data_IF_903882552493
#
_entry.id   IF_903882552493
#
_cell.length_a   1.000
_cell.length_b   1.000
_cell.length_c   1.000
_cell.angle_alpha   90.00
_cell.angle_beta   90.00
_cell.angle_gamma   90.00
#
_symmetry.space_group_name_H-M   'P 1'
#
loop_
_entity.id
_entity.type
_entity.pdbx_description
1 polymer ?
#
# COMPACT_ATOMS: atom_id res chain seq x y z
N UNK A 1 4.75 -15.80 -23.75
CA UNK A 1 4.61 -15.22 -22.67
C UNK A 1 6.66 -14.57 -21.55
N UNK A 2 6.41 -13.84 -21.31
CA UNK A 2 7.62 -12.84 -20.70
C UNK A 2 8.14 -13.88 -19.57
N UNK A 3 7.37 -14.61 -18.65
CA UNK A 3 8.05 -15.13 -17.28
C UNK A 3 8.66 -16.71 -18.24
N UNK A 4 7.27 -17.14 -19.02
CA UNK A 4 7.88 -18.64 -19.73
C UNK A 4 9.36 -18.37 -20.73
N UNK A 5 9.82 -17.47 -21.16
CA UNK A 5 10.93 -16.81 -21.90
C UNK A 5 11.74 -16.99 -21.03
N UNK A 6 11.80 -16.04 -19.93
CA UNK A 6 13.19 -15.98 -19.04
C UNK A 6 13.15 -17.12 -18.02
N UNK A 7 11.99 -17.76 -17.82
CA UNK A 7 12.10 -19.24 -17.19
C UNK A 7 12.70 -20.14 -17.92
N UNK A 8 12.72 -20.47 -19.44
CA UNK A 8 13.35 -21.45 -20.20
C UNK A 8 15.01 -21.41 -20.44
N UNK A 9 15.39 -20.07 -20.35
CA UNK A 9 16.83 -19.10 -20.37
C UNK A 9 17.59 -18.69 -19.04
N UNK A 10 16.73 -19.57 -17.98
CA UNK A 10 16.85 -18.59 -16.62
C UNK A 10 18.13 -19.03 -15.83
N UNK A 11 19.32 -19.45 -16.16
CA UNK A 11 20.42 -19.28 -15.79
C UNK A 11 21.42 -18.15 -16.66
N UNK A 12 21.26 -18.55 -17.90
CA UNK A 12 21.37 -17.16 -19.06
C UNK A 12 20.87 -15.58 -18.43
N UNK A 13 20.04 -15.49 -18.23
CA UNK A 13 19.02 -14.60 -17.68
C UNK A 13 19.45 -13.88 -16.68
N UNK A 14 20.09 -14.84 -15.35
CA UNK A 14 20.12 -14.50 -14.17
C UNK A 14 21.73 -14.07 -14.07
N UNK A 15 22.87 -15.21 -15.08
CA UNK A 15 23.66 -14.60 -15.46
C UNK A 15 24.04 -13.16 -15.59
N UNK A 16 23.28 -13.02 -17.22
CA UNK A 16 23.09 -11.70 -17.73
C UNK A 16 22.69 -10.37 -16.29
N UNK A 17 21.99 -10.61 -16.12
CA UNK A 17 21.36 -9.63 -14.90
C UNK A 17 22.40 -9.26 -13.77
N UNK A 18 23.46 -10.57 -13.40
CA UNK A 18 24.15 -9.97 -12.65
C UNK A 18 25.62 -9.26 -13.14
N UNK A 19 25.95 -9.65 -14.64
CA UNK A 19 26.46 -8.85 -15.14
C UNK A 19 26.37 -7.36 -14.91
N UNK A 20 25.39 -7.39 -15.16
CA UNK A 20 24.70 -5.97 -15.25
C UNK A 20 25.02 -5.35 -14.05
N UNK A 21 24.79 -5.64 -12.78
CA UNK A 21 24.55 -5.17 -12.02
C UNK A 21 25.60 -5.46 -11.08
N UNK A 22 26.40 -5.69 -11.33
CA UNK A 22 28.33 -5.63 -11.21
C UNK A 22 29.22 -5.74 -12.57
N UNK A 23 29.76 -4.32 -12.20
CA UNK A 23 30.95 -3.69 -13.14
C UNK A 23 32.00 -5.05 -13.23
N UNK A 24 32.28 -5.56 -14.21
CA UNK A 24 33.54 -6.04 -14.78
C UNK A 24 33.99 -4.63 -15.92
N UNK A 25 35.07 -4.27 -15.60
CA UNK A 25 35.87 -3.49 -16.97
C UNK A 25 36.04 -4.68 -18.20
N UNK A 26 35.24 -4.69 -19.08
CA UNK A 26 35.79 -5.69 -20.40
C UNK A 26 37.20 -5.70 -20.97
N UNK A 27 37.74 -4.17 -20.61
CA UNK A 27 39.52 -4.39 -21.11
C UNK A 27 40.76 -4.04 -19.75
N UNK A 28 40.14 -4.53 -18.60
CA UNK A 28 40.83 -4.82 -17.46
C UNK A 28 41.85 -3.42 -17.21
N UNK A 29 40.64 -2.63 -17.35
CA UNK A 29 41.12 -1.33 -17.11
C UNK A 29 40.07 -1.16 -15.83
N UNK A 30 40.34 -0.50 -14.67
CA UNK A 30 39.55 -0.08 -13.64
C UNK A 30 38.69 1.05 -13.86
N UNK A 31 37.58 0.84 -14.59
CA UNK A 31 36.22 1.60 -14.08
C UNK A 31 35.79 1.92 -12.99
N UNK A 32 35.03 2.97 -13.21
CA UNK A 32 34.04 3.46 -11.97
C UNK A 32 33.38 2.68 -11.51
N UNK A 33 33.78 1.81 -10.26
CA UNK A 33 32.79 1.13 -9.61
C UNK A 33 31.04 1.50 -9.39
N UNK A 34 31.05 2.49 -9.23
CA UNK A 34 29.92 3.33 -9.18
C UNK A 34 29.16 2.99 -10.43
N UNK A 35 29.49 3.30 -11.57
CA UNK A 35 29.04 2.59 -12.90
C UNK A 35 28.78 1.14 -13.44
N UNK A 36 27.44 1.29 -13.24
CA UNK A 36 26.85 -0.08 -13.45
C UNK A 36 25.93 -0.46 -14.88
N UNK A 37 25.88 -0.99 -15.71
CA UNK A 37 25.43 -1.11 -17.14
C UNK A 37 23.83 -1.05 -16.67
N UNK A 38 23.13 -1.95 -15.63
CA UNK A 38 22.19 -1.92 -15.52
C UNK A 38 21.27 -0.57 -15.35
N UNK A 39 20.30 -0.80 -16.20
CA UNK A 39 19.13 0.18 -16.46
C UNK A 39 17.97 -0.35 -16.52
N UNK A 40 16.83 0.44 -15.72
CA UNK A 40 15.84 -0.24 -15.10
C UNK A 40 14.81 0.66 -16.53
N UNK A 41 14.60 -0.79 -17.17
CA UNK A 41 13.41 -0.92 -18.51
C UNK A 41 12.23 0.34 -18.17
N UNK A 42 11.54 0.22 -19.48
CA UNK A 42 10.47 1.42 -19.62
C UNK A 42 9.09 0.58 -18.40
N UNK A 43 8.33 1.79 -17.94
CA UNK A 43 7.19 1.10 -17.68
C UNK A 43 6.14 0.97 -18.47
N UNK A 44 5.64 -0.35 -18.23
CA UNK A 44 3.96 -0.27 -18.87
C UNK A 44 3.01 0.63 -18.05
N UNK A 45 2.26 1.45 -18.78
CA UNK A 45 1.19 2.08 -17.82
C UNK A 45 -0.54 0.97 -17.66
N UNK A 46 -1.11 0.82 -16.82
CA UNK A 46 -2.22 0.28 -16.91
C UNK A 46 -3.58 0.94 -16.05
N UNK A 47 -4.12 1.71 -16.36
CA UNK A 47 -5.18 2.18 -15.73
C UNK A 47 -6.11 0.91 -15.24
N UNK A 48 -6.38 1.28 -13.78
CA UNK A 48 -7.51 0.08 -13.22
C UNK A 48 -8.34 0.64 -12.47
N UNK A 49 -9.62 0.43 -12.28
CA UNK A 49 -11.23 1.18 -11.86
C UNK A 49 -11.43 0.82 -10.67
N UNK A 50 -10.91 -0.42 -9.69
CA UNK A 50 -11.42 -0.68 -8.68
C UNK A 50 -10.28 -1.20 -7.78
N UNK A 51 -10.36 -0.76 -6.58
CA UNK A 51 -11.81 0.14 -6.22
C UNK A 51 -12.06 1.44 -6.08
N UNK A 52 -10.73 2.28 -6.61
CA UNK A 52 -10.78 3.77 -6.98
C UNK A 52 -9.88 3.66 -8.42
N UNK A 53 -10.43 4.63 -9.53
CA UNK A 53 -9.37 4.47 -10.54
C UNK A 53 -7.35 4.67 -9.86
N UNK A 54 -6.89 3.97 -11.03
CA UNK A 54 -5.06 3.92 -10.12
C UNK A 54 -4.78 3.74 -11.58
N UNK A 55 -3.16 4.28 -11.24
CA UNK A 55 -2.57 3.97 -12.52
C UNK A 55 -1.07 3.07 -11.80
N UNK A 56 -1.64 1.92 -12.44
CA UNK A 56 -0.45 0.62 -11.78
C UNK A 56 0.63 0.95 -13.57
N UNK A 57 1.52 0.44 -12.58
CA UNK A 57 3.26 0.57 -13.99
C UNK A 57 3.51 -0.52 -13.28
N UNK A 58 3.86 -1.19 -14.30
CA UNK A 58 4.72 -2.45 -14.73
C UNK A 58 5.97 -2.47 -15.77
N UNK A 59 7.07 -3.08 -14.47
CA UNK A 59 8.38 -3.26 -15.59
C UNK A 59 8.15 -5.10 -15.89
N UNK A 60 8.80 -5.02 -16.82
CA UNK A 60 9.36 -6.57 -17.57
C UNK A 60 10.19 -7.28 -16.28
N UNK A 61 9.94 -8.53 -16.46
CA UNK A 61 10.01 -9.55 -15.61
C UNK A 61 11.01 -9.82 -14.96
N UNK A 62 12.36 -9.16 -16.33
CA UNK A 62 13.59 -9.40 -15.52
C UNK A 62 14.04 -8.22 -14.55
N UNK A 63 13.58 -7.09 -14.64
CA UNK A 63 13.78 -5.96 -13.80
C UNK A 63 12.97 -6.13 -12.78
N UNK A 64 11.85 -7.08 -12.27
CA UNK A 64 11.00 -7.38 -11.53
C UNK A 64 11.85 -8.68 -10.35
N UNK A 65 12.62 -9.64 -11.03
CA UNK A 65 13.80 -9.91 -10.68
C UNK A 65 14.72 -9.43 -9.45
N UNK A 66 14.91 -8.12 -10.57
CA UNK A 66 16.23 -7.61 -9.45
C UNK A 66 15.66 -6.92 -8.77
N UNK A 67 14.53 -6.24 -8.66
CA UNK A 67 13.48 -6.02 -7.47
C UNK A 67 13.10 -6.54 -6.53
N UNK A 68 13.18 -7.37 -6.83
CA UNK A 68 12.98 -9.03 -6.19
C UNK A 68 14.09 -9.27 -5.00
N UNK A 69 15.45 -9.54 -5.78
CA UNK A 69 16.65 -9.50 -4.79
C UNK A 69 16.79 -8.62 -4.05
N UNK A 70 16.79 -7.32 -4.22
CA UNK A 70 16.61 -6.80 -3.36
C UNK A 70 16.05 -6.06 -2.20
N UNK A 71 14.87 -6.40 -2.63
CA UNK A 71 13.61 -6.62 -1.59
C UNK A 71 13.68 -7.94 -0.32
N UNK A 72 14.18 -9.05 -0.84
CA UNK A 72 14.86 -10.09 -0.24
C UNK A 72 15.60 -9.82 0.73
N UNK A 73 16.97 -8.91 0.51
CA UNK A 73 18.08 -8.30 1.41
C UNK A 73 17.57 -7.88 2.38
N UNK A 74 17.16 -6.32 1.35
CA UNK A 74 16.61 -4.97 2.41
C UNK A 74 15.51 -5.29 3.45
N UNK A 75 14.31 -5.75 3.29
CA UNK A 75 12.99 -5.76 3.81
C UNK A 75 13.54 -6.67 5.34
N UNK A 76 14.28 -7.41 5.52
CA UNK A 76 14.35 -7.90 6.96
C UNK A 76 15.16 -6.88 7.86
N UNK A 77 15.92 -6.54 6.84
CA UNK A 77 16.73 -5.13 7.50
C UNK A 77 15.90 -4.06 8.30
N UNK A 78 15.27 -3.64 7.34
CA UNK A 78 14.08 -2.45 7.66
C UNK A 78 12.56 -3.07 8.56
N UNK A 79 12.19 -4.15 8.37
CA UNK A 79 10.95 -4.75 8.99
C UNK A 79 11.44 -4.84 10.35
N UNK A 80 12.66 -4.86 11.11
CA UNK A 80 13.04 -5.20 12.54
C UNK A 80 13.08 -3.45 12.73
N UNK A 81 13.00 -2.40 12.21
CA UNK A 81 12.94 -0.95 12.60
C UNK A 81 11.54 -0.70 12.53
N UNK A 82 10.62 -1.15 12.25
CA UNK A 82 9.29 -0.84 11.87
C UNK A 82 8.22 -1.01 13.22
N UNK A 83 7.40 0.04 13.85
CA UNK A 83 6.55 -0.53 14.88
C UNK A 83 6.33 -1.47 14.91
N UNK A 84 5.35 -2.36 16.20
CA UNK A 84 4.42 -2.72 16.07
C UNK A 84 3.51 -2.91 15.62
N UNK A 85 2.73 -1.51 15.31
CA UNK A 85 1.35 -1.52 14.69
C UNK A 85 1.58 -0.86 13.56
N UNK A 86 2.22 -1.03 12.71
CA UNK A 86 2.46 -0.61 11.64
C UNK A 86 2.16 -1.62 10.53
N UNK A 87 1.07 -2.50 9.84
CA UNK A 87 0.26 -3.35 9.17
C UNK A 87 0.72 -3.57 7.82
N UNK A 88 0.78 -2.87 7.15
CA UNK A 88 0.90 -2.17 5.37
C UNK A 88 1.88 -3.29 4.77
N UNK A 89 1.93 -4.27 4.01
CA UNK A 89 2.99 -4.94 3.38
C UNK A 89 4.06 -5.88 4.10
N UNK A 90 3.65 -6.04 5.04
CA UNK A 90 4.33 -6.76 6.23
C UNK A 90 4.09 -8.08 5.96
N UNK A 91 5.00 -9.33 6.39
CA UNK A 91 4.97 -10.55 6.43
C UNK A 91 4.20 -10.72 8.01
N UNK A 92 3.27 -11.73 7.88
CA UNK A 92 2.83 -11.92 9.12
C UNK A 92 1.56 -10.91 10.00
N UNK A 93 1.31 -9.63 9.16
CA UNK A 93 0.68 -8.96 8.92
C UNK A 93 -0.49 -8.41 8.31
N UNK A 94 -1.50 -7.49 8.06
CA UNK A 94 -2.22 -7.47 7.33
C UNK A 94 -3.82 -6.80 7.57
N UNK A 95 -4.64 -6.55 7.14
CA UNK A 95 -5.74 -5.50 7.33
C UNK A 95 -6.33 -6.60 8.45
N UNK A 96 -6.62 -7.54 8.04
CA UNK A 96 -7.51 -8.23 9.25
C UNK A 96 -6.92 -7.65 11.42
N UNK A 97 -5.80 -8.19 11.24
CA UNK A 97 -4.96 -7.94 12.40
C UNK A 97 -4.61 -6.41 12.69
N UNK A 98 -4.84 -5.36 11.83
CA UNK A 98 -5.12 -4.24 11.75
C UNK A 98 -6.51 -3.63 12.51
N UNK A 99 -7.20 -4.50 12.02
CA UNK A 99 -8.70 -4.32 12.48
C UNK A 99 -9.05 -4.83 13.79
N UNK A 100 -8.68 -5.72 14.16
CA UNK A 100 -8.69 -6.66 15.04
C UNK A 100 -7.55 -6.00 16.60
N UNK A 101 -6.30 -5.09 15.98
CA UNK A 101 -5.40 -4.57 16.86
C UNK A 101 -6.43 -3.19 17.37
N UNK A 102 -7.15 -2.48 16.38
CA UNK A 102 -7.56 -1.10 16.33
C UNK A 102 -9.40 -1.78 17.72
N UNK A 103 -10.00 -2.73 17.20
CA UNK A 103 -10.86 -2.73 18.18
C UNK A 103 -10.64 -2.94 19.61
N UNK A 104 -9.87 -3.57 19.71
CA UNK A 104 -9.34 -4.20 21.24
C UNK A 104 -8.73 -2.38 22.18
N UNK A 105 -8.64 -1.41 21.61
CA UNK A 105 -8.41 -0.35 21.42
C UNK A 105 -9.51 0.52 22.00
N UNK A 106 -10.89 0.93 20.89
CA UNK A 106 -11.79 1.06 20.89
C UNK A 106 -12.62 1.03 22.05
N UNK A 107 -12.77 -0.01 23.08
CA UNK A 107 -13.62 0.02 24.08
C UNK A 107 -13.07 0.87 25.04
N UNK A 108 -11.55 0.28 25.04
CA UNK A 108 -10.64 1.06 26.19
C UNK A 108 -11.00 2.72 26.47
N UNK A 109 -11.43 3.26 24.88
CA UNK A 109 -11.31 4.71 24.68
C UNK A 109 -12.89 5.25 24.78
N UNK A 110 -13.59 4.19 24.77
CA UNK A 110 -15.10 4.45 25.05
C UNK A 110 -15.28 4.14 26.15
N UNK A 111 -14.85 3.45 27.32
CA UNK A 111 -15.47 3.20 28.45
C UNK A 111 -15.17 3.85 30.11
N UNK A 112 -13.90 4.73 29.04
CA UNK A 112 -13.09 5.49 30.13
C UNK A 112 -14.30 6.91 30.34
N UNK A 113 -14.17 7.40 31.98
CA UNK A 113 -14.56 8.96 32.10
C UNK A 113 -14.23 9.92 31.59
N UNK A 114 -13.18 10.21 30.84
CA UNK A 114 -12.88 11.04 29.90
C UNK A 114 -13.18 10.82 28.32
N UNK A 115 -13.68 11.91 28.18
CA UNK A 115 -14.21 11.58 26.21
C UNK A 115 -13.25 11.36 25.33
N UNK A 116 -12.95 9.93 24.90
CA UNK A 116 -11.68 9.85 23.58
C UNK A 116 -12.02 10.54 22.48
N UNK A 117 -10.98 10.48 21.72
CA UNK A 117 -11.32 10.89 20.14
C UNK A 117 -10.20 10.83 19.31
N UNK A 118 -10.86 10.47 17.96
CA UNK A 118 -9.73 9.37 17.24
C UNK A 118 -9.94 10.50 16.23
N UNK A 119 -8.21 11.19 15.87
CA UNK A 119 -7.09 11.37 14.49
C UNK A 119 -7.46 10.40 13.35
N UNK A 120 -7.86 10.36 12.42
CA UNK A 120 -7.57 9.92 11.22
C UNK A 120 -6.97 11.12 10.23
N UNK A 121 -5.63 9.90 9.72
CA UNK A 121 -4.40 10.79 9.41
C UNK A 121 -4.77 10.35 8.01
N UNK A 122 -5.14 11.02 6.72
CA UNK A 122 -4.70 10.42 5.23
C UNK A 122 -3.88 11.60 4.89
N UNK A 123 -2.97 11.03 4.30
CA UNK A 123 -1.70 11.84 3.22
C UNK A 123 -1.57 11.57 1.97
N UNK A 124 -1.90 13.03 1.43
CA UNK A 124 -2.24 13.45 0.26
C UNK A 124 -1.61 12.70 -1.06
N UNK A 125 -2.74 11.82 -1.92
CA UNK A 125 -1.66 10.87 -2.69
C UNK A 125 0.07 10.30 -2.51
N UNK A 126 -0.31 9.72 -1.23
CA UNK A 126 1.34 9.46 -0.80
C UNK A 126 2.17 8.56 -1.32
N UNK A 127 1.66 8.09 -2.87
CA UNK A 127 2.83 7.16 -3.67
C UNK A 127 3.20 8.09 -4.92
N UNK A 128 2.67 8.98 -4.80
CA UNK A 128 3.27 10.04 -6.05
C UNK A 128 4.15 11.49 -5.72
N UNK A 129 4.17 11.29 -4.00
CA UNK A 129 4.90 12.41 -3.33
C UNK A 129 5.65 12.21 -2.89
N UNK A 130 6.14 10.83 -2.68
CA UNK A 130 7.48 10.02 -1.76
C UNK A 130 8.70 11.13 -3.07
N UNK A 131 9.55 11.81 -1.70
CA UNK A 131 10.41 12.72 -2.43
C UNK A 131 11.77 11.92 -2.51
N UNK A 132 12.40 11.86 -3.54
CA UNK A 132 13.78 10.72 -3.91
C UNK A 132 14.56 10.96 -2.88
N UNK A 133 14.99 12.35 -3.16
CA UNK A 133 16.27 12.71 -2.21
C UNK A 133 16.13 12.44 -0.51
N UNK A 134 14.73 12.85 -0.02
CA UNK A 134 14.31 12.31 1.45
C UNK A 134 14.31 10.87 1.34
N UNK A 135 13.88 10.15 0.24
CA UNK A 135 13.84 8.40 0.64
C UNK A 135 15.79 8.04 0.52
N UNK A 136 16.76 8.73 -0.19
CA UNK A 136 17.98 8.23 -0.29
C UNK A 136 18.38 8.77 0.92
N UNK A 137 18.17 9.95 1.61
CA UNK A 137 19.13 9.81 2.71
C UNK A 137 18.31 9.47 3.70
N UNK A 138 17.10 9.40 3.81
CA UNK A 138 16.49 7.23 5.34
C UNK A 138 17.59 6.46 4.81
N UNK A 139 17.61 5.70 3.60
CA UNK A 139 17.94 4.59 3.05
C UNK A 139 19.95 4.77 3.47
N UNK A 140 20.40 6.20 3.55
CA UNK A 140 21.90 5.73 3.27
C UNK A 140 22.25 5.79 5.28
N UNK A 141 21.34 6.13 5.99
CA UNK A 141 21.80 6.30 7.55
C UNK A 141 21.54 4.41 7.84
N UNK A 142 20.80 3.46 7.08
CA UNK A 142 21.33 2.20 7.49
C UNK A 142 21.99 1.03 6.09
N UNK A 143 22.00 1.92 4.78
CA UNK A 143 22.83 1.08 3.96
C UNK A 143 24.12 2.22 3.39
N UNK A 144 24.97 1.59 3.91
CA UNK A 144 27.01 2.22 3.63
C UNK A 144 27.49 1.64 3.01
N UNK A 145 27.15 0.32 2.22
CA UNK A 145 27.30 0.01 0.86
C UNK A 145 26.90 0.97 -0.40
N UNK A 146 27.84 1.52 -0.92
CA UNK A 146 27.82 2.47 -2.33
C UNK A 146 27.38 2.01 -3.44
N UNK A 147 27.62 0.80 -3.75
CA UNK A 147 26.94 0.02 -4.61
C UNK A 147 25.47 -0.59 -4.87
N UNK A 148 25.02 -0.76 -3.80
CA UNK A 148 23.36 -1.02 -3.17
C UNK A 148 22.72 0.64 -3.30
N UNK A 149 23.23 1.86 -2.75
CA UNK A 149 22.69 3.19 -2.85
C UNK A 149 22.70 2.92 -4.48
N UNK A 150 23.52 3.36 -4.78
CA UNK A 150 23.54 3.38 -6.33
C UNK A 150 22.29 2.74 -7.23
N UNK A 151 22.13 1.30 -6.84
CA UNK A 151 21.59 0.35 -7.58
C UNK A 151 19.77 1.19 -6.99
N UNK A 152 19.67 1.47 -5.63
CA UNK A 152 18.42 1.34 -5.27
C UNK A 152 18.22 3.12 -5.80
N UNK A 153 19.04 4.32 -5.96
CA UNK A 153 18.57 5.11 -6.30
C UNK A 153 18.31 4.93 -8.59
N UNK A 154 18.66 3.86 -8.74
CA UNK A 154 18.32 3.99 -9.91
C UNK A 154 17.14 3.29 -10.06
N UNK A 155 16.59 2.36 -9.09
CA UNK A 155 15.42 1.60 -8.94
C UNK A 155 14.39 2.87 -8.51
N UNK A 156 14.66 3.61 -7.68
CA UNK A 156 13.72 5.07 -7.38
C UNK A 156 13.71 5.98 -8.52
N UNK A 157 14.66 6.42 -9.27
CA UNK A 157 14.90 7.91 -10.18
C UNK A 157 14.79 6.85 -11.55
N UNK A 158 13.77 6.85 -12.33
CA UNK A 158 13.88 5.95 -13.38
C UNK A 158 13.97 6.63 -14.50
N UNK A 159 14.60 7.01 -15.34
CA UNK A 159 15.30 8.03 -16.13
C UNK A 159 13.74 8.22 -17.47
N UNK A 160 13.51 7.09 -17.48
CA UNK A 160 12.71 6.80 -18.81
C UNK A 160 10.81 7.39 -18.11
N UNK A 161 10.90 7.09 -16.56
CA UNK A 161 9.49 7.36 -16.74
C UNK A 161 9.11 8.09 -15.19
N UNK A 162 8.57 9.20 -15.06
CA UNK A 162 8.26 10.18 -13.90
C UNK A 162 7.46 9.44 -13.18
N UNK A 163 7.28 9.28 -12.01
CA UNK A 163 6.06 8.82 -11.48
C UNK A 163 4.97 9.86 -10.26
N UNK A 164 5.63 11.21 -10.13
CA UNK A 164 5.26 12.20 -9.35
C UNK A 164 4.30 13.18 -9.94
N UNK A 165 3.24 13.67 -9.35
CA UNK A 165 2.03 14.42 -9.48
C UNK A 165 2.56 15.78 -8.93
N UNK A 166 1.86 16.96 -9.92
CA UNK A 166 1.95 18.05 -9.47
C UNK A 166 0.86 18.35 -8.48
N UNK A 167 0.70 19.52 -7.32
CA UNK A 167 0.06 19.83 -6.52
C UNK A 167 -1.48 19.31 -6.93
N UNK A 168 -2.62 19.60 -6.63
CA UNK A 168 -3.74 19.20 -6.85
C UNK A 168 -4.70 18.53 -8.13
N UNK A 169 -3.34 18.08 -9.14
CA UNK A 169 -3.74 17.37 -10.16
C UNK A 169 -4.05 15.85 -9.84
N UNK A 170 -4.91 14.96 -10.53
CA UNK A 170 -5.01 13.91 -10.44
C UNK A 170 -4.72 13.12 -11.43
N UNK A 171 -4.29 11.83 -10.97
CA UNK A 171 -3.59 11.23 -11.52
C UNK A 171 -4.13 10.53 -13.54
N UNK A 172 -5.55 11.00 -13.15
CA UNK A 172 -5.86 10.18 -14.50
C UNK A 172 -6.37 11.54 -15.52
N UNK A 173 -5.95 12.93 -15.10
CA UNK A 173 -6.35 14.21 -15.62
C UNK A 173 -4.42 14.83 -15.96
N UNK A 174 -3.51 13.75 -15.44
CA UNK A 174 -2.12 14.63 -15.43
C UNK A 174 -1.59 14.31 -17.33
N UNK A 175 -1.19 15.02 -17.45
CA UNK A 175 -0.93 14.88 -18.85
C UNK A 175 0.58 14.48 -19.27
N UNK A 176 1.10 13.96 -19.92
CA UNK A 176 2.82 13.25 -19.78
C UNK A 176 3.77 14.12 -19.46
N UNK A 177 3.59 15.42 -20.11
CA UNK A 177 5.03 15.99 -19.98
C UNK A 177 4.42 16.91 -18.47
N UNK A 178 3.75 16.90 -17.46
CA UNK A 178 3.31 17.57 -16.39
C UNK A 178 4.11 16.55 -15.10
N UNK A 179 4.36 15.18 -15.55
CA UNK A 179 4.72 14.44 -14.48
C UNK A 179 6.44 14.63 -14.15
N UNK A 180 6.31 14.00 -12.72
CA UNK A 180 7.33 14.76 -11.89
C UNK A 180 8.52 13.57 -11.61
N UNK A 181 9.75 13.92 -12.45
CA UNK A 181 10.76 12.83 -12.31
C UNK A 181 11.66 12.64 -10.52
N UNK A 182 12.03 13.61 -10.16
CA UNK A 182 12.21 13.35 -8.72
C UNK A 182 11.27 13.28 -7.66
N UNK A 183 10.05 12.95 -8.04
CA UNK A 183 8.99 12.53 -6.37
C UNK A 183 8.11 11.09 -7.39
N UNK A 184 7.87 10.60 -6.44
CA UNK A 184 6.70 9.98 -6.50
C UNK A 184 7.24 8.05 -6.67
N UNK A 185 6.47 6.65 -6.08
CA UNK A 185 7.02 5.44 -6.79
C UNK A 185 5.85 4.94 -7.29
N UNK A 186 6.17 3.91 -8.51
CA UNK A 186 5.33 3.50 -9.38
C UNK A 186 4.42 2.28 -8.42
N UNK A 187 3.18 2.41 -8.09
CA UNK A 187 2.00 1.90 -7.98
C UNK A 187 2.39 0.35 -8.91
N UNK A 188 2.77 -0.75 -8.33
CA UNK A 188 2.52 -1.98 -8.71
C UNK A 188 4.02 -2.81 -8.33
N UNK A 189 4.83 -2.07 -7.99
CA UNK A 189 6.27 -1.94 -7.56
C UNK A 189 6.46 -2.89 -6.12
N UNK A 190 7.06 -4.11 -5.87
CA UNK A 190 7.38 -4.97 -4.27
C UNK A 190 8.10 -3.70 -4.02
N UNK A 191 9.59 -2.91 -4.35
CA UNK A 191 10.35 -2.09 -3.59
C UNK A 191 9.18 -0.78 -3.53
N UNK A 192 8.60 -0.70 -4.06
CA UNK A 192 7.93 0.86 -3.67
C UNK A 192 7.02 0.50 -2.54
N UNK A 193 6.32 -0.49 -2.42
CA UNK A 193 6.14 -1.11 -1.33
C UNK A 193 6.63 -1.22 0.24
N UNK A 194 7.67 -1.74 -0.12
CA UNK A 194 8.91 -1.26 0.86
C UNK A 194 9.32 0.24 1.68
N UNK A 195 9.58 0.69 0.33
CA UNK A 195 10.47 1.98 0.58
C UNK A 195 9.03 3.05 1.14
N UNK A 196 7.71 2.91 0.62
CA UNK A 196 6.62 3.41 1.14
C UNK A 196 6.61 3.40 2.79
N UNK A 197 6.86 1.71 3.41
CA UNK A 197 7.12 1.92 4.72
C UNK A 197 8.05 2.48 5.86
N UNK A 198 9.65 2.39 4.90
CA UNK A 198 10.68 3.00 4.97
C UNK A 198 10.18 4.80 5.51
N UNK A 199 10.07 4.93 4.37
CA UNK A 199 9.72 6.85 4.57
C UNK A 199 8.64 7.05 5.48
N UNK A 200 7.46 6.70 5.66
CA UNK A 200 6.72 6.89 7.03
C UNK A 200 7.17 6.20 8.19
N UNK A 201 8.00 5.51 8.27
CA UNK A 201 8.50 5.09 9.45
C UNK A 201 9.35 6.07 10.39
N UNK A 202 9.74 6.57 9.47
CA UNK A 202 10.07 8.53 10.61
C UNK A 202 9.41 9.32 11.25
N UNK A 203 7.83 8.96 10.58
CA UNK A 203 6.36 9.35 11.22
C UNK A 203 5.98 8.60 12.49
N UNK A 204 6.12 7.00 12.33
CA UNK A 204 6.18 6.04 13.14
C UNK A 204 7.42 6.62 14.43
N UNK A 205 8.31 6.70 14.33
CA UNK A 205 9.20 6.95 15.27
C UNK A 205 8.77 8.18 16.26
N UNK A 206 8.78 9.24 15.34
CA UNK A 206 8.04 10.37 16.36
C UNK A 206 6.99 10.27 16.54
N UNK A 207 5.99 9.66 15.98
CA UNK A 207 4.64 9.09 17.09
C UNK A 207 4.82 8.64 18.29
N UNK A 208 6.04 7.58 18.01
CA UNK A 208 6.35 6.84 18.99
C UNK A 208 7.07 7.23 20.39
N UNK A 209 8.23 8.02 19.80
CA UNK A 209 9.45 8.54 20.97
C UNK A 209 9.17 10.03 21.32
N UNK A 210 8.77 10.74 20.19
CA UNK A 210 8.64 12.00 20.85
C UNK A 210 7.30 12.92 20.90
N UNK A 211 6.92 12.30 20.14
CA UNK A 211 5.21 12.20 21.10
C UNK A 211 4.72 11.21 21.90
N UNK A 212 5.06 9.96 22.69
CA UNK A 212 4.93 9.99 23.24
C UNK A 212 3.25 8.83 22.56
N UNK A 213 2.94 8.56 21.92
CA UNK A 213 1.49 8.44 21.58
C UNK A 213 1.15 6.70 21.80
N UNK A 214 0.52 6.70 22.56
CA UNK A 214 0.24 5.17 22.65
C UNK A 214 -0.60 4.09 21.76
N UNK A 215 -1.32 5.21 21.55
CA UNK A 215 -3.01 4.46 20.10
C UNK A 215 -2.71 4.94 19.39
N UNK A 216 -1.58 4.41 18.75
CA UNK A 216 -1.09 4.62 16.99
C UNK A 216 -1.03 3.67 16.41
N UNK A 217 -1.59 3.69 15.39
CA UNK A 217 -1.75 2.93 14.30
C UNK A 217 -1.92 2.91 13.07
N UNK A 218 -0.89 2.48 11.93
CA UNK A 218 -0.84 2.50 10.51
C UNK A 218 -0.62 1.35 9.73
N UNK A 219 -1.63 1.76 8.46
CA UNK A 219 -1.65 0.54 7.58
C UNK A 219 -1.15 1.53 6.05
N UNK A 220 -0.36 1.60 5.45
CA UNK A 220 0.29 2.40 4.79
C UNK A 220 0.14 3.79 5.06
N UNK A 221 -0.66 4.38 4.15
CA UNK A 221 -0.74 6.08 4.29
C UNK A 221 -2.56 5.83 5.16
N UNK A 222 -2.49 5.03 5.52
CA UNK A 222 -4.12 5.27 6.55
C UNK A 222 -3.64 5.10 8.07
N UNK A 223 -3.74 6.44 8.48
CA UNK A 223 -3.46 6.43 10.21
C UNK A 223 -4.13 7.22 11.10
N UNK A 224 -4.17 6.06 12.10
CA UNK A 224 -5.44 6.33 13.09
C UNK A 224 -4.35 6.38 14.70
N UNK A 225 -4.92 7.83 14.88
CA UNK A 225 -4.66 7.77 16.56
C UNK A 225 -5.47 7.64 17.24
N UNK A 226 -5.63 7.17 18.40
CA UNK A 226 -6.89 7.95 20.11
C UNK A 226 -6.19 8.59 21.01
N UNK A 227 -6.84 9.55 21.53
CA UNK A 227 -6.26 10.47 22.34
C UNK A 227 -7.48 10.85 23.41
N UNK A 228 -7.06 10.76 24.67
CA UNK A 228 -8.15 11.33 25.58
C UNK A 228 -8.76 12.99 25.90
N UNK A 229 -8.18 13.84 25.10
CA UNK A 229 -8.01 15.43 24.76
C UNK A 229 -8.05 15.48 23.36
N UNK A 230 -9.06 16.58 23.51
CA UNK A 230 -9.28 17.26 21.92
C UNK A 230 -8.26 18.09 21.80
N UNK A 231 -8.08 18.81 22.25
CA UNK A 231 -6.88 20.24 22.10
C UNK A 231 -5.42 19.64 21.94
N UNK A 232 -5.16 18.63 23.23
CA UNK A 232 -3.99 18.20 22.87
C UNK A 232 -3.98 17.77 21.69
N UNK A 233 -4.64 16.91 21.34
CA UNK A 233 -4.91 15.91 19.63
C UNK A 233 -4.57 17.03 18.62
N UNK A 234 -5.33 18.20 18.48
CA UNK A 234 -4.58 19.60 17.73
C UNK A 234 -3.85 19.69 17.62
N UNK A 235 -2.88 19.58 18.76
CA UNK A 235 -1.39 20.19 19.42
C UNK A 235 -0.58 19.16 18.29
N UNK A 236 -0.90 17.86 18.73
CA UNK A 236 -0.06 16.82 18.21
C UNK A 236 -1.06 16.31 16.61
N UNK A 237 -1.54 16.94 16.43
CA UNK A 237 -1.86 16.96 14.36
C UNK A 237 -0.92 18.04 14.13
N UNK A 238 -0.82 19.47 14.75
CA UNK A 238 0.61 20.38 14.19
C UNK A 238 1.63 20.08 14.34
N UNK A 239 1.76 19.10 15.27
CA UNK A 239 3.34 18.38 15.58
C UNK A 239 3.69 17.52 14.27
N UNK A 240 2.63 16.90 14.01
CA UNK A 240 2.49 15.75 12.45
C UNK A 240 2.40 16.35 11.18
N UNK A 241 2.21 17.74 11.32
CA UNK A 241 2.13 18.04 9.77
C UNK A 241 3.29 18.99 9.70
N UNK A 242 3.66 19.50 11.29
CA UNK A 242 5.28 20.03 10.55
C UNK A 242 6.33 19.18 10.32
N UNK A 243 6.08 18.22 10.76
CA UNK A 243 6.86 16.73 10.67
C UNK A 243 6.98 16.66 9.04
N UNK A 244 5.58 16.49 8.41
CA UNK A 244 5.10 16.00 7.29
C UNK A 244 5.60 16.76 5.96
N UNK A 245 5.49 18.19 6.53
CA UNK A 245 5.91 19.10 5.40
C UNK A 245 7.14 19.71 5.21
N UNK A 246 8.25 19.50 6.71
CA UNK A 246 9.60 20.26 6.97
C UNK A 246 10.54 18.77 6.19
N UNK A 247 10.41 17.48 6.90
CA UNK A 247 11.17 16.56 6.66
C UNK A 247 10.44 15.99 5.62
N UNK A 248 9.58 15.31 5.55
CA UNK A 248 9.52 14.34 4.61
C UNK A 248 8.28 14.95 2.94
N UNK A 249 8.12 16.18 2.95
CA UNK A 249 7.82 17.23 1.78
C UNK A 249 6.62 16.33 1.27
N UNK A 250 5.85 16.19 2.65
CA UNK A 250 4.24 15.05 2.53
C UNK A 250 3.35 16.45 3.17
N UNK A 251 1.88 16.38 2.48
CA UNK A 251 0.97 16.94 2.91
C UNK A 251 -0.02 16.25 2.93
N UNK A 252 -1.14 16.66 4.34
CA UNK A 252 -1.84 15.83 4.31
C UNK A 252 -3.29 16.11 3.69
N UNK A 253 -4.22 15.03 3.65
CA UNK A 253 -5.38 15.21 2.76
C UNK A 253 -6.77 15.63 3.90
N UNK A 254 -6.93 16.52 2.90
CA UNK A 254 -8.46 17.25 3.43
C UNK A 254 -9.54 16.38 3.89
N UNK A 255 -9.46 14.97 4.08
CA UNK A 255 -10.61 14.23 4.86
C UNK A 255 -10.03 13.45 6.41
N UNK A 256 -8.98 14.19 6.37
CA UNK A 256 -7.88 14.56 8.05
C UNK A 256 -8.77 14.90 9.20
N UNK A 257 -9.15 14.18 9.95
CA UNK A 257 -10.21 14.73 10.96
C UNK A 257 -10.36 14.29 12.24
N UNK A 258 -10.70 15.33 13.23
CA UNK A 258 -11.03 14.61 14.56
C UNK A 258 -12.24 14.43 14.92
N UNK A 259 -12.99 12.98 15.51
CA UNK A 259 -14.25 12.28 15.63
C UNK A 259 -13.85 11.84 16.65
N UNK A 260 -15.07 12.10 17.69
CA UNK A 260 -14.84 11.04 19.34
C UNK A 260 -14.98 9.92 18.79
N UNK A 261 -14.59 8.96 20.07
CA UNK A 261 -13.91 7.45 19.32
C UNK A 261 -15.44 7.06 19.84
N UNK A 262 -15.97 7.23 20.56
CA UNK A 262 -17.75 6.70 20.35
C UNK A 262 -18.77 6.29 19.24
N UNK A 263 -17.99 6.54 17.95
CA UNK A 263 -18.80 6.71 17.05
C UNK A 263 -17.64 5.53 16.45
N UNK A 264 -18.60 5.01 15.40
CA UNK A 264 -17.77 3.81 14.23
C UNK A 264 -16.32 4.72 13.82
N UNK A 265 -15.10 4.05 13.84
CA UNK A 265 -13.56 4.32 13.20
C UNK A 265 -13.75 3.70 12.54
N UNK A 266 -13.64 4.53 11.04
CA UNK A 266 -13.55 4.44 9.67
C UNK A 266 -11.92 3.91 9.59
N UNK A 267 -11.46 2.54 9.16
CA UNK A 267 -9.89 1.99 9.08
C UNK A 267 -9.99 0.71 8.34
N UNK A 268 -9.23 1.05 7.42
CA UNK A 268 -8.66 -0.47 6.28
C UNK A 268 -10.18 -0.97 5.36
N UNK A 269 -11.18 -0.17 5.35
CA UNK A 269 -12.04 -0.78 4.46
C UNK A 269 -13.10 -1.02 5.50
N UNK A 270 -12.58 -1.19 6.82
CA UNK A 270 -14.20 -1.30 8.01
C UNK A 270 -14.32 -0.17 8.14
N UNK A 271 -15.58 -0.29 9.36
CA UNK A 271 -16.52 0.49 10.46
C UNK A 271 -16.20 -0.52 11.54
N UNK A 272 -15.25 0.26 12.81
CA UNK A 272 -14.75 -0.46 13.50
C UNK A 272 -15.62 0.17 14.53
N UNK A 273 -16.70 -0.72 15.63
CA UNK A 273 -17.09 -0.15 16.94
C UNK A 273 -16.38 -1.22 17.97
N UNK A 274 -16.45 -0.43 19.18
CA UNK A 274 -16.21 -1.82 20.94
C UNK A 274 -16.88 -2.98 20.44
N UNK A 275 -17.97 -3.19 19.78
CA UNK A 275 -18.91 -4.54 19.69
C UNK A 275 -18.61 -5.37 18.63
N UNK A 276 -18.10 -4.79 17.24
CA UNK A 276 -18.51 -5.10 15.53
C UNK A 276 -17.31 -4.85 14.86
N UNK A 277 -17.18 -5.24 14.10
CA UNK A 277 -16.12 -4.99 13.18
C UNK A 277 -17.39 -5.13 11.67
N UNK A 278 -17.91 -4.21 10.76
CA UNK A 278 -18.39 -4.25 9.93
C UNK A 278 -17.72 -3.35 8.24
N UNK A 279 -18.26 -4.24 7.54
CA UNK A 279 -17.90 -3.68 5.86
C UNK A 279 -18.19 -2.44 5.65
N UNK A 280 -17.68 -1.42 5.01
CA UNK A 280 -17.93 0.20 4.93
C UNK A 280 -19.51 -0.14 3.88
N UNK A 281 -20.86 0.66 4.04
CA UNK A 281 -21.38 0.72 2.95
C UNK A 281 -21.20 0.36 1.34
N UNK A 282 -20.07 1.45 1.16
CA UNK A 282 -19.50 1.52 -0.28
C UNK A 282 -18.86 0.15 -0.71
N UNK A 283 -18.02 -0.49 -0.06
CA UNK A 283 -17.46 -1.73 -0.39
C UNK A 283 -19.16 -2.92 -0.19
N UNK A 284 -19.70 -2.71 0.63
CA UNK A 284 -20.90 -3.89 0.49
C UNK A 284 -21.93 -3.68 -1.08
N UNK A 285 -21.88 -2.26 -0.97
CA UNK A 285 -23.01 -1.76 -2.17
C UNK A 285 -22.23 -2.37 -3.65
N UNK A 286 -21.06 -2.12 -3.24
CA UNK A 286 -20.38 -2.61 -4.62
C UNK A 286 -20.12 -4.02 -4.33
N UNK A 287 -19.81 -5.04 -3.85
CA UNK A 287 -20.23 -6.32 -3.62
C UNK A 287 -21.15 -6.85 -3.87
N UNK A 288 -22.58 -6.36 -3.65
CA UNK A 288 -24.14 -6.80 -3.99
C UNK A 288 -24.18 -6.33 -5.59
N UNK A 289 -24.01 -4.70 -6.60
CA UNK A 289 -23.87 -4.77 -7.74
C UNK A 289 -22.71 -5.70 -8.70
N UNK A 290 -21.53 -6.30 -8.09
CA UNK A 290 -20.90 -7.09 -8.69
C UNK A 290 -21.44 -8.85 -8.69
N UNK A 291 -21.85 -9.24 -7.93
CA UNK A 291 -22.41 -10.40 -7.60
C UNK A 291 -24.10 -10.55 -8.25
N UNK A 292 -24.60 -9.30 -8.34
CA UNK A 292 -26.04 -9.10 -9.23
C UNK A 292 -25.39 -9.56 -10.85
N UNK A 293 -24.68 -8.69 -11.16
CA UNK A 293 -23.90 -8.14 -12.79
C UNK A 293 -23.56 -9.61 -12.73
N UNK A 294 -22.94 -10.59 -12.26
CA UNK A 294 -22.14 -11.76 -12.71
C UNK A 294 -23.77 -13.17 -12.51
N UNK A 295 -24.70 -13.03 -11.24
CA UNK A 295 -25.84 -13.53 -11.76
C UNK A 295 -26.24 -13.79 -13.40
N UNK A 296 -26.98 -12.26 -13.56
CA UNK A 296 -27.29 -12.02 -14.56
C UNK A 296 -26.75 -12.44 -15.97
N UNK A 297 -25.43 -12.36 -15.94
CA UNK A 297 -24.43 -13.21 -17.29
C UNK A 297 -24.17 -14.39 -17.02
N UNK A 298 -24.53 -14.90 -15.97
CA UNK A 298 -24.88 -16.39 -15.77
C UNK A 298 -26.03 -17.05 -16.05
N UNK A 299 -27.21 -15.84 -15.85
CA UNK A 299 -28.95 -16.38 -16.69
C UNK A 299 -28.82 -15.99 -18.17
N UNK A 300 -28.27 -15.54 -18.47
CA UNK A 300 -27.87 -15.21 -19.78
C UNK A 300 -27.39 -15.96 -20.73
N UNK A 301 -26.62 -17.16 -20.02
CA UNK A 301 -25.67 -17.92 -20.28
C UNK A 301 -24.29 -17.38 -21.13
N UNK A 302 -24.20 -16.26 -20.66
CA UNK A 302 -22.40 -15.63 -21.40
C UNK A 302 -21.53 -15.84 -20.59
N UNK A 303 -21.43 -16.77 -19.03
CA UNK A 303 -20.43 -16.97 -18.11
C UNK A 303 -20.43 -18.92 -17.48
N UNK A 304 -19.33 -19.10 -17.02
CA UNK A 304 -19.75 -20.82 -16.66
C UNK A 304 -20.19 -20.45 -15.01
N UNK A 305 -20.86 -21.62 -14.35
CA UNK A 305 -20.74 -21.67 -13.24
C UNK A 305 -19.45 -21.93 -12.81
N UNK A 306 -18.62 -22.19 -12.80
CA UNK A 306 -17.18 -22.19 -12.09
C UNK A 306 -16.56 -20.63 -12.02
N UNK A 307 -17.53 -19.81 -12.99
CA UNK A 307 -16.83 -18.01 -12.75
C UNK A 307 -17.79 -17.48 -11.42
N UNK A 308 -18.74 -18.11 -11.36
CA UNK A 308 -19.95 -17.40 -10.22
C UNK A 308 -19.68 -18.12 -9.34
N UNK A 309 -19.17 -19.62 -9.29
CA UNK A 309 -18.88 -20.39 -7.57
C UNK A 309 -17.49 -19.30 -7.50
N UNK A 310 -16.45 -19.19 -8.06
CA UNK A 310 -14.92 -18.63 -7.86
C UNK A 310 -15.06 -16.94 -7.25
N UNK A 311 -16.52 -16.47 -8.11
CA UNK A 311 -16.55 -14.49 -7.53
C UNK A 311 -17.57 -15.30 -5.81
N UNK A 312 -18.09 -16.13 -5.86
CA UNK A 312 -19.13 -16.27 -5.19
C UNK A 312 -17.95 -16.28 -3.50
N UNK A 313 -17.47 -17.51 -3.85
CA UNK A 313 -16.12 -18.11 -3.08
C UNK A 313 -15.10 -16.36 -2.45
N UNK A 314 -14.76 -15.72 -3.45
CA UNK A 314 -14.03 -14.82 -2.88
C UNK A 314 -14.83 -14.03 -1.73
N UNK A 315 -16.07 -13.42 -2.35
CA UNK A 315 -16.69 -12.59 -1.38
C UNK A 315 -16.91 -13.48 -0.01
N UNK A 316 -16.79 -14.84 0.00
CA UNK A 316 -17.78 -15.57 1.40
C UNK A 316 -16.07 -15.24 1.91
N UNK A 317 -15.42 -15.68 1.37
CA UNK A 317 -13.81 -15.62 2.14
C UNK A 317 -13.62 -13.78 2.62
N UNK A 318 -13.73 -12.96 1.91
CA UNK A 318 -13.67 -11.25 2.20
C UNK A 318 -15.00 -11.35 3.58
N UNK A 319 -16.59 -12.11 3.34
CA UNK A 319 -17.14 -11.74 4.53
C UNK A 319 -16.82 -12.16 5.51
N UNK A 320 -16.58 -13.66 6.03
CA UNK A 320 -15.80 -14.02 7.18
C UNK A 320 -14.54 -12.81 8.19
N UNK A 321 -14.15 -12.11 7.71
CA UNK A 321 -13.34 -11.13 8.27
C UNK A 321 -13.96 -10.15 8.76
N UNK A 322 -15.54 -9.77 8.97
CA UNK A 322 -16.43 -9.13 9.64
C UNK A 322 -17.33 -9.46 10.43
N UNK A 323 -18.16 -8.90 11.15
CA UNK A 323 -19.27 -9.45 12.21
C UNK A 323 -20.75 -9.46 11.00
N UNK A 324 -20.79 -10.30 10.23
CA UNK A 324 -21.53 -10.41 8.99
C UNK A 324 -22.93 -11.52 9.29
N UNK A 325 -23.06 -11.54 9.76
CA UNK A 325 -24.31 -12.31 10.18
C UNK A 325 -25.79 -12.31 9.71
N UNK A 326 -26.07 -10.88 9.43
CA UNK A 326 -27.18 -10.56 8.61
C UNK A 326 -26.68 -10.00 6.97
N UNK A 327 -25.54 -9.83 6.95
CA UNK A 327 -25.12 -9.68 5.66
C UNK A 327 -24.88 -10.67 4.77
N UNK A 328 -24.40 -12.26 5.39
CA UNK A 328 -24.38 -13.43 4.78
C UNK A 328 -25.55 -13.91 4.49
N UNK A 329 -26.99 -13.73 5.65
CA UNK A 329 -28.60 -14.20 5.59
C UNK A 329 -28.30 -13.93 3.97
N UNK A 330 -28.52 -12.60 3.97
CA UNK A 330 -29.03 -11.59 2.98
C UNK A 330 -28.48 -12.32 1.83
N UNK A 331 -27.17 -12.44 1.67
CA UNK A 331 -26.50 -12.95 0.35
C UNK A 331 -26.92 -13.95 -0.37
N UNK A 332 -27.01 -15.43 0.74
CA UNK A 332 -27.89 -16.45 0.67
C UNK A 332 -28.72 -16.18 -0.14
N UNK A 333 -30.01 -15.47 0.53
CA UNK A 333 -31.75 -15.37 0.22
C UNK A 333 -31.40 -14.49 -1.89
N UNK A 334 -30.78 -13.61 -1.89
CA UNK A 334 -30.36 -13.13 -2.89
C UNK A 334 -30.03 -13.96 -4.21
N UNK A 335 -28.68 -14.35 -3.61
CA UNK A 335 -27.89 -15.06 -4.48
C UNK A 335 -27.92 -16.51 -4.09
N UNK A 336 -28.93 -17.29 -3.86
CA UNK A 336 -29.28 -18.62 -4.16
C UNK A 336 -29.16 -19.12 -5.65
N UNK A 337 -28.45 -20.22 -6.50
CA UNK A 337 -28.58 -20.53 -7.60
C UNK A 337 -29.49 -21.74 -7.66
N UNK A 338 -30.58 -21.66 -8.15
CA UNK A 338 -31.70 -23.47 -8.32
C UNK A 338 -30.86 -23.85 -9.11
N UNK A 339 -29.46 -24.86 -8.96
CA UNK A 339 -29.53 -25.63 -9.98
C UNK A 339 -30.65 -26.42 -10.70
N UNK A 340 -31.54 -26.01 -11.84
CA UNK A 340 -31.71 -27.00 -12.24
C UNK A 340 -31.36 -28.18 -12.78
N UNK A 341 -31.51 -29.15 -12.46
CA UNK A 341 -31.09 -30.26 -12.72
C UNK A 341 -32.44 -30.50 -13.90
N UNK A 342 -31.81 -30.20 -15.30
CA UNK A 342 -32.45 -30.58 -16.25
C UNK A 342 -31.61 -32.14 -16.69
N UNK A 343 -32.99 -33.23 -16.07
CA UNK A 343 -33.06 -34.62 -16.34
C UNK A 343 -34.03 -34.56 -17.56
#
# INVERSE_FOLDING_TARGET
>A
DENLAFEAHRQDELIDLHNKLTYFPKDGVPGNPLESSYHVGKYRKKKIYEPKPRIVMALSYPDRVVQWAYYQKLNPLFDRQFITHSYGCRVGKGTTQARDQLQTWVPKASSCSKKWYVLNLDIAKYFYRVDHEVLMKILSRHIKDKLILRDLYKLINCEDTAFGLPAGVQPELCKQEDWIYNRGMPIGNLTSQMFANIYLNELDQFCKHDLHIRYYIRYMDDIIILWPDKNELFQILAEIERLLDEELRLELNKKTCIRPAWLPVTFVGAQITAKKIVMRKSTRKRMFLRMKFIKGLFEAGKIAFEKVNNTMQSYFGLIQHFTAGNLLRKIIDEFSFRIFNNS
#
